data_IF_855270857700
#
_entry.id   IF_855270857700
#
_cell.length_a   1.000
_cell.length_b   1.000
_cell.length_c   1.000
_cell.angle_alpha   90.00
_cell.angle_beta   90.00
_cell.angle_gamma   90.00
#
_symmetry.space_group_name_H-M   'P 1'
#
loop_
_entity.id
_entity.type
_entity.pdbx_description
1 polymer ?
#
# COMPACT_ATOMS: atom_id res chain seq x y z
N UNK A 1 -0.42 6.83 -9.45
CA UNK A 1 -1.11 6.88 -8.17
C UNK A 1 -0.29 5.69 -7.21
N UNK A 2 0.55 4.76 -7.72
CA UNK A 2 1.66 4.39 -6.34
C UNK A 2 2.57 5.10 -5.84
N UNK A 3 3.00 6.45 -6.61
CA UNK A 3 3.34 7.17 -5.88
C UNK A 3 3.22 7.11 -4.57
N UNK A 4 1.37 7.94 -4.47
CA UNK A 4 1.28 8.71 -3.44
C UNK A 4 0.75 7.53 -2.37
N UNK A 5 -0.02 6.10 -2.89
CA UNK A 5 -0.24 5.08 -2.42
C UNK A 5 0.31 4.57 -1.15
N UNK A 6 1.96 3.91 -1.85
CA UNK A 6 2.86 3.69 -0.78
C UNK A 6 2.98 4.22 0.69
N UNK A 7 3.51 5.67 0.50
CA UNK A 7 3.49 6.35 1.52
C UNK A 7 2.68 6.72 2.17
N UNK A 8 1.70 6.70 2.03
CA UNK A 8 0.13 7.01 2.35
C UNK A 8 -0.16 5.81 3.51
N UNK A 9 0.23 4.28 3.07
CA UNK A 9 -0.50 3.04 3.66
C UNK A 9 0.53 3.04 4.75
N UNK A 10 1.76 3.22 3.92
CA UNK A 10 3.01 2.63 5.01
C UNK A 10 3.05 3.54 6.03
N UNK A 11 2.87 4.70 5.98
CA UNK A 11 2.57 6.34 6.70
C UNK A 11 1.54 5.92 7.73
N UNK A 12 0.49 5.48 7.53
CA UNK A 12 -0.88 4.86 8.45
C UNK A 12 -0.13 3.72 9.37
N UNK A 13 0.52 2.45 8.72
CA UNK A 13 1.16 1.47 9.21
C UNK A 13 1.83 1.81 10.76
N UNK A 14 2.75 2.50 10.08
CA UNK A 14 3.79 3.31 10.93
C UNK A 14 3.37 4.00 11.97
N UNK A 15 2.26 4.57 11.88
CA UNK A 15 1.71 5.80 13.14
C UNK A 15 0.54 5.28 13.81
N UNK A 16 0.01 4.50 13.32
CA UNK A 16 -1.05 3.22 13.89
C UNK A 16 -0.91 3.11 15.29
N UNK A 17 -0.04 2.78 15.76
CA UNK A 17 0.25 2.75 17.71
C UNK A 17 0.08 3.80 18.04
N UNK A 18 0.24 4.77 17.98
CA UNK A 18 0.12 6.14 18.88
C UNK A 18 -1.29 7.08 17.93
N UNK A 19 -1.59 6.68 16.76
CA UNK A 19 -2.70 7.46 16.30
C UNK A 19 -4.09 6.78 16.72
N UNK A 20 -4.58 5.14 16.88
CA UNK A 20 -5.33 4.82 17.52
C UNK A 20 -5.83 4.70 18.81
N UNK A 21 -5.04 5.08 20.00
CA UNK A 21 -4.92 5.12 20.89
C UNK A 21 -5.08 6.69 21.64
N UNK A 22 -4.72 7.36 20.54
CA UNK A 22 -4.75 9.08 20.89
C UNK A 22 -6.32 9.58 20.29
N UNK A 23 -6.75 9.17 18.95
CA UNK A 23 -8.34 8.81 18.54
C UNK A 23 -9.24 8.17 18.69
N UNK A 24 -8.92 7.59 19.16
CA UNK A 24 -9.85 6.46 19.48
C UNK A 24 -10.36 5.42 20.63
N UNK A 25 -9.54 6.10 21.43
CA UNK A 25 -8.93 5.63 23.12
C UNK A 25 -7.94 4.43 23.33
N UNK A 26 -7.79 4.36 24.23
CA UNK A 26 -6.75 2.91 24.60
C UNK A 26 -7.35 1.07 24.44
N UNK A 27 -8.86 1.64 24.64
CA UNK A 27 -9.54 0.03 24.44
C UNK A 27 -9.99 -0.05 22.98
N UNK A 28 -9.09 0.59 21.42
CA UNK A 28 -8.86 0.29 20.66
C UNK A 28 -7.84 -0.67 20.28
N UNK A 29 -6.79 -0.34 21.41
CA UNK A 29 -4.75 -1.10 20.90
C UNK A 29 -5.23 -1.89 20.20
N UNK A 30 -6.01 -2.93 20.62
CA UNK A 30 -5.86 -4.18 19.70
C UNK A 30 -6.53 -4.34 18.40
N UNK A 31 -6.87 -3.23 17.91
CA UNK A 31 -7.01 -3.11 16.29
C UNK A 31 -5.72 -2.27 15.92
N UNK A 32 -4.71 -2.15 16.66
CA UNK A 32 -3.83 -2.12 15.40
C UNK A 32 -2.78 -3.09 15.04
N UNK A 33 -2.86 -4.30 14.76
CA UNK A 33 -2.07 -5.32 14.18
C UNK A 33 -3.22 -5.22 12.97
N UNK A 34 -4.37 -5.53 13.22
CA UNK A 34 -5.23 -5.86 12.33
C UNK A 34 -4.94 -4.64 11.10
N UNK A 35 -5.03 -3.47 11.43
CA UNK A 35 -5.18 -2.18 10.53
C UNK A 35 -3.78 -2.09 10.29
N UNK A 36 -2.48 -2.38 10.71
CA UNK A 36 -0.86 -2.46 9.73
C UNK A 36 -1.01 -3.78 8.54
N UNK A 37 -1.58 -4.64 8.99
CA UNK A 37 -2.26 -5.82 8.00
C UNK A 37 -2.52 -5.47 6.85
N UNK A 38 -3.75 -4.48 6.74
CA UNK A 38 -4.59 -4.06 6.41
C UNK A 38 -4.14 -2.93 4.75
N UNK A 39 -3.22 -2.26 6.00
CA UNK A 39 -2.49 -1.02 5.41
C UNK A 39 -1.15 -1.41 4.15
N UNK A 40 -0.64 -2.55 5.00
CA UNK A 40 0.12 -3.19 3.89
C UNK A 40 -0.03 -3.66 2.23
N UNK A 41 -1.24 -4.42 2.68
CA UNK A 41 -2.73 -4.83 1.72
C UNK A 41 -3.04 -3.56 1.08
N UNK A 42 -3.31 -2.82 1.16
CA UNK A 42 -3.68 -1.84 0.81
C UNK A 42 -3.11 -0.72 0.09
N UNK A 43 -1.40 -0.74 0.34
CA UNK A 43 -1.03 -0.13 -0.33
C UNK A 43 -0.38 -1.02 -1.85
N UNK A 44 -0.88 -1.87 -2.15
CA UNK A 44 -0.40 -2.73 -3.56
C UNK A 44 -2.39 -2.25 -4.28
N UNK A 45 -3.36 -2.14 -3.42
CA UNK A 45 -4.52 -1.92 -4.06
C UNK A 45 -4.60 -1.07 -5.49
N UNK A 46 -3.53 0.14 -5.36
CA UNK A 46 -3.36 0.74 -7.09
C UNK A 46 -2.73 0.10 -8.12
N UNK A 47 -2.08 -0.65 -8.21
CA UNK A 47 -1.11 -1.46 -8.94
C UNK A 47 -2.33 -2.56 -9.38
N UNK A 48 -3.03 -3.51 -8.65
CA UNK A 48 -4.28 -4.06 -9.34
C UNK A 48 -5.16 -3.34 -9.81
N UNK A 49 -5.60 -2.31 -9.56
CA UNK A 49 -6.62 -1.05 -10.51
C UNK A 49 -6.25 -0.81 -11.70
N UNK A 50 -4.48 -0.72 -11.86
CA UNK A 50 -3.72 -0.74 -13.02
C UNK A 50 -4.56 -1.48 -14.06
N UNK A 51 -3.55 -2.75 -13.52
CA UNK A 51 -3.83 -3.81 -14.63
C UNK A 51 -5.59 -4.21 -15.21
N UNK A 52 -6.31 -3.82 -14.51
CA UNK A 52 -7.67 -4.26 -13.86
C UNK A 52 -8.17 -3.45 -15.06
N UNK A 53 -7.82 -1.87 -14.97
CA UNK A 53 -8.01 -0.98 -16.34
C UNK A 53 -7.78 -1.26 -17.38
N UNK A 54 -6.36 -1.34 -17.58
CA UNK A 54 -5.62 -1.59 -18.84
C UNK A 54 -6.60 -3.45 -19.56
N UNK A 55 -6.87 -4.31 -18.40
CA UNK A 55 -7.77 -5.47 -19.44
C UNK A 55 -8.74 -4.60 -19.72
N UNK A 56 -9.61 -4.09 -19.38
CA UNK A 56 -10.72 -3.38 -19.39
C UNK A 56 -10.28 -2.25 -20.81
N UNK A 57 -9.80 -1.40 -20.81
CA UNK A 57 -9.07 -0.61 -21.79
C UNK A 57 -9.09 -1.41 -23.43
N UNK A 58 -8.42 -2.49 -23.03
CA UNK A 58 -8.55 -3.35 -24.32
C UNK A 58 -9.61 -4.27 -24.93
N UNK A 59 -10.72 -4.04 -24.27
CA UNK A 59 -11.89 -4.74 -24.42
C UNK A 59 -11.98 -6.27 -24.00
N UNK A 60 -11.49 -6.38 -23.35
CA UNK A 60 -11.34 -7.70 -22.48
C UNK A 60 -11.80 -7.97 -21.22
N UNK A 61 -12.78 -7.35 -21.14
CA UNK A 61 -13.62 -7.40 -19.91
C UNK A 61 -14.46 -9.26 -19.25
N UNK A 62 -14.10 -10.02 -20.07
CA UNK A 62 -14.30 -11.37 -19.87
C UNK A 62 -13.04 -11.85 -18.97
N UNK A 63 -11.85 -11.41 -19.57
CA UNK A 63 -11.05 -11.89 -18.44
C UNK A 63 -10.66 -11.15 -17.28
N UNK A 64 -10.96 -9.96 -17.00
CA UNK A 64 -11.97 -9.42 -15.86
C UNK A 64 -12.29 -9.60 -15.14
N UNK A 65 -13.84 -10.31 -15.51
CA UNK A 65 -14.34 -10.69 -15.04
C UNK A 65 -13.99 -12.09 -14.06
N UNK A 66 -13.63 -12.93 -15.44
CA UNK A 66 -12.80 -14.44 -14.68
C UNK A 66 -11.90 -13.70 -13.67
N UNK A 67 -11.13 -13.03 -13.52
CA UNK A 67 -10.19 -12.91 -13.09
C UNK A 67 -10.47 -12.59 -11.32
N UNK A 68 -11.80 -11.47 -11.28
CA UNK A 68 -12.28 -11.33 -10.14
C UNK A 68 -13.04 -12.00 -9.56
N UNK A 69 -13.39 -13.06 -10.35
CA UNK A 69 -14.95 -13.98 -9.98
C UNK A 69 -13.42 -15.40 -9.30
N UNK A 70 -12.88 -15.77 -10.09
CA UNK A 70 -11.75 -16.37 -9.11
C UNK A 70 -11.23 -15.97 -8.03
N UNK A 71 -10.88 -14.50 -7.98
CA UNK A 71 -10.26 -14.02 -6.66
C UNK A 71 -11.45 -14.09 -5.51
N UNK A 72 -12.08 -13.46 -5.42
CA UNK A 72 -13.88 -13.66 -4.84
C UNK A 72 -13.92 -15.31 -4.20
N UNK A 73 -14.20 -16.17 -5.16
CA UNK A 73 -13.95 -17.60 -4.71
C UNK A 73 -12.91 -18.43 -4.11
N UNK A 74 -11.52 -18.12 -4.57
CA UNK A 74 -10.93 -18.16 -3.28
C UNK A 74 -10.73 -17.58 -2.29
N UNK A 75 -10.92 -16.41 -2.62
CA UNK A 75 -11.04 -15.34 -0.88
C UNK A 75 -12.17 -16.33 0.13
N UNK A 76 -13.46 -16.31 -0.50
CA UNK A 76 -14.07 -17.28 0.31
C UNK A 76 -14.00 -18.43 1.17
N UNK A 77 -13.08 -19.22 0.01
CA UNK A 77 -12.70 -20.50 0.39
C UNK A 77 -11.82 -20.68 1.53
N UNK A 78 -11.00 -20.05 1.53
CA UNK A 78 -9.67 -19.39 2.42
C UNK A 78 -10.42 -18.97 4.20
N UNK A 79 -11.65 -18.05 3.61
CA UNK A 79 -12.38 -17.61 5.06
C UNK A 79 -13.05 -18.91 5.73
N UNK A 80 -13.82 -19.57 5.06
CA UNK A 80 -14.57 -20.86 5.51
C UNK A 80 -13.97 -21.98 5.92
N UNK A 81 -12.69 -22.26 5.43
CA UNK A 81 -11.64 -23.28 6.15
C UNK A 81 -11.21 -22.46 6.87
N UNK A 82 -10.60 -21.49 6.73
CA UNK A 82 -9.76 -20.57 8.61
C UNK A 82 -11.18 -21.12 9.18
N UNK A 83 -12.20 -20.77 8.80
CA UNK A 83 -13.35 -20.22 10.23
C UNK A 83 -13.39 -21.89 10.62
N UNK A 84 -13.86 -22.73 9.71
CA UNK A 84 -14.14 -24.17 10.26
C UNK A 84 -12.92 -25.08 11.12
N UNK A 85 -11.13 -24.12 10.62
CA UNK A 85 -10.01 -24.76 11.62
C UNK A 85 -10.06 -24.11 12.49
N UNK A 86 -10.99 -23.34 13.08
CA UNK A 86 -10.98 -22.15 14.34
C UNK A 86 -9.51 -21.38 14.71
N UNK A 87 -8.99 -20.89 13.47
CA UNK A 87 -8.10 -20.17 13.33
C UNK A 87 -8.97 -18.77 14.10
N UNK A 88 -7.68 -17.89 14.85
CA UNK A 88 -7.75 -16.43 14.79
C UNK A 88 -8.42 -15.44 13.75
N UNK A 89 -8.59 -14.48 14.26
CA UNK A 89 -9.27 -13.51 13.46
C UNK A 89 -8.09 -12.94 12.54
N UNK A 90 -6.79 -12.76 13.32
CA UNK A 90 -5.35 -11.78 12.78
C UNK A 90 -4.83 -12.85 11.65
N UNK A 91 -5.25 -14.32 11.97
CA UNK A 91 -4.29 -15.36 10.55
C UNK A 91 -5.16 -15.10 10.05
N UNK A 92 -6.12 -15.34 9.99
CA UNK A 92 -7.77 -14.99 8.65
C UNK A 92 -7.11 -13.97 7.94
N UNK A 93 -7.47 -12.48 8.50
CA UNK A 93 -6.97 -11.42 8.12
C UNK A 93 -5.40 -11.38 6.76
N UNK A 94 -4.52 -12.48 7.94
CA UNK A 94 -3.09 -12.14 6.88
C UNK A 94 -3.35 -13.09 5.73
N UNK A 95 -4.01 -14.01 5.94
CA UNK A 95 -3.91 -14.98 4.72
C UNK A 95 -4.73 -14.22 3.45
N UNK A 96 -5.95 -13.26 3.62
CA UNK A 96 -6.71 -12.58 2.88
C UNK A 96 -6.00 -11.44 2.44
N UNK A 97 -5.31 -11.10 2.88
CA UNK A 97 -4.14 -9.57 2.20
C UNK A 97 -3.09 -10.58 2.34
N UNK A 98 -2.31 -11.51 2.20
CA UNK A 98 -1.09 -12.05 1.54
C UNK A 98 -1.95 -12.85 -0.05
N UNK A 99 -3.00 -13.27 0.22
CA UNK A 99 -3.83 -13.71 -1.19
C UNK A 99 -4.07 -12.25 -2.09
N UNK A 100 -4.65 -10.93 -1.77
CA UNK A 100 -4.40 -9.91 -2.30
C UNK A 100 -3.00 -9.40 -3.24
N UNK A 101 -2.13 -9.73 -2.10
CA UNK A 101 -0.46 -9.02 -2.74
C UNK A 101 -0.40 -10.13 -3.94
N UNK A 102 -0.20 -11.83 -3.22
CA UNK A 102 -0.22 -12.90 -4.18
C UNK A 102 -1.14 -12.74 -6.20
N UNK A 103 -2.12 -11.91 -5.10
CA UNK A 103 -3.17 -12.34 -7.09
C UNK A 103 -2.58 -11.15 -7.75
N UNK A 104 -1.80 -10.23 -7.38
CA UNK A 104 -1.23 -9.40 -8.32
C UNK A 104 -0.09 -10.18 -9.67
N UNK A 105 0.20 -11.42 -8.84
CA UNK A 105 0.95 -12.32 -10.00
C UNK A 105 0.16 -12.48 -10.96
N UNK A 106 -0.89 -12.45 -10.65
CA UNK A 106 -2.32 -13.26 -11.44
C UNK A 106 -2.92 -12.26 -12.17
N UNK A 107 -2.93 -11.03 -12.22
CA UNK A 107 -3.06 -10.15 -12.70
C UNK A 107 -2.33 -9.59 -14.07
N UNK A 108 -0.41 -9.75 -13.09
CA UNK A 108 0.41 -9.91 -14.50
C UNK A 108 0.26 -10.57 -14.94
N UNK A 109 0.17 -11.63 -14.85
CA UNK A 109 0.19 -12.92 -15.83
C UNK A 109 -0.86 -12.78 -16.82
N UNK A 110 -2.40 -12.43 -16.66
CA UNK A 110 -3.38 -11.99 -17.77
C UNK A 110 -2.79 -11.26 -18.20
N UNK A 111 -2.31 -10.32 -18.05
CA UNK A 111 -1.81 -8.65 -18.79
C UNK A 111 -0.71 -8.55 -19.41
N UNK A 112 -0.12 -10.28 -19.25
CA UNK A 112 1.66 -10.01 -19.89
C UNK A 112 0.95 -10.86 -21.19
N UNK A 113 0.20 -11.98 -21.29
CA UNK A 113 -0.38 -12.07 -22.71
C UNK A 113 -0.60 -11.89 -23.20
N UNK A 114 -1.32 -10.23 -22.83
CA UNK A 114 -2.03 -9.55 -23.85
C UNK A 114 -1.17 -8.29 -24.73
N UNK A 115 -0.35 -7.75 -24.07
CA UNK A 115 0.34 -6.49 -23.56
C UNK A 115 2.28 -6.82 -24.19
N UNK A 116 2.74 -8.40 -23.76
CA UNK A 116 3.80 -8.97 -23.51
C UNK A 116 5.05 -7.67 -22.53
N UNK A 117 4.19 -7.25 -21.46
CA UNK A 117 4.98 -6.65 -20.64
C UNK A 117 5.38 -7.48 -19.75
N UNK A 118 6.84 -6.80 -19.77
CA UNK A 118 8.05 -7.73 -18.70
C UNK A 118 7.73 -7.38 -17.05
N UNK A 119 7.41 -8.37 -16.44
CA UNK A 119 7.77 -8.49 -14.62
C UNK A 119 8.46 -7.83 -14.11
N UNK A 120 9.49 -8.04 -14.91
CA UNK A 120 10.97 -6.76 -14.28
C UNK A 120 10.63 -5.49 -14.49
N UNK A 121 10.29 -4.97 -15.36
CA UNK A 121 9.99 -3.52 -15.91
C UNK A 121 9.22 -3.05 -14.80
N UNK A 122 7.85 -3.77 -14.67
CA UNK A 122 6.32 -3.54 -13.48
C UNK A 122 7.52 -3.20 -11.91
N UNK A 123 7.81 -4.38 -11.55
CA UNK A 123 8.24 -4.61 -10.59
C UNK A 123 9.54 -3.60 -10.07
N UNK A 124 10.41 -3.28 -11.02
CA UNK A 124 11.52 -2.52 -11.14
C UNK A 124 10.64 -0.79 -10.90
N UNK A 125 9.66 -0.59 -11.70
CA UNK A 125 8.82 0.82 -11.57
C UNK A 125 8.28 0.86 -10.01
N UNK A 126 8.07 -0.12 -9.26
CA UNK A 126 7.12 -0.27 -8.25
C UNK A 126 8.13 -0.02 -7.22
N UNK A 127 9.38 -1.16 -6.83
CA UNK A 127 10.34 -1.23 -6.31
C UNK A 127 10.87 0.44 -5.46
N UNK A 128 11.16 1.22 -6.19
CA UNK A 128 11.69 2.43 -5.99
C UNK A 128 10.74 2.89 -5.03
N UNK A 129 9.80 2.94 -4.80
CA UNK A 129 8.21 3.53 -4.38
C UNK A 129 7.69 2.76 -3.04
N UNK A 130 7.76 1.75 -3.10
CA UNK A 130 7.94 0.57 -2.03
C UNK A 130 9.18 0.57 -0.97
N UNK A 131 10.36 0.81 -1.71
CA UNK A 131 11.45 0.72 -0.42
C UNK A 131 11.85 2.41 -0.39
N UNK A 132 11.99 3.07 -0.91
CA UNK A 132 11.78 4.48 -0.21
C UNK A 132 10.93 4.76 0.93
N UNK A 133 9.53 4.17 0.63
CA UNK A 133 8.41 4.14 1.44
C UNK A 133 9.13 3.35 2.94
N UNK A 134 9.33 2.39 2.58
CA UNK A 134 10.00 1.36 3.68
C UNK A 134 11.06 1.93 4.27
N UNK A 135 12.24 2.54 3.90
CA UNK A 135 13.31 3.33 4.72
C UNK A 135 12.51 4.78 5.57
N UNK A 136 11.94 5.16 4.71
CA UNK A 136 11.10 5.98 5.55
C UNK A 136 10.80 5.91 6.81
N UNK A 137 9.90 4.86 6.93
CA UNK A 137 9.18 4.59 7.53
C UNK A 137 10.12 3.68 8.86
N UNK A 138 11.16 2.97 8.19
CA UNK A 138 12.04 3.12 9.76
C UNK A 138 12.59 3.62 10.28
N UNK A 139 13.16 5.15 9.18
CA UNK A 139 13.62 6.54 9.88
C UNK A 139 12.72 6.95 11.07
N UNK A 140 11.53 6.93 10.55
CA UNK A 140 10.31 7.84 11.44
C UNK A 140 10.18 6.89 12.78
N UNK A 141 10.49 5.56 12.64
CA UNK A 141 10.19 4.73 14.10
C UNK A 141 11.54 4.99 15.28
N UNK A 142 12.88 4.53 14.07
CA UNK A 142 13.73 5.03 14.43
C UNK A 142 13.88 6.20 15.31
N UNK A 143 13.58 7.46 14.82
CA UNK A 143 13.87 8.97 15.53
C UNK A 143 12.33 9.13 16.58
N UNK A 144 11.76 8.17 16.41
CA UNK A 144 10.50 8.00 17.38
C UNK A 144 10.80 7.33 18.91
N UNK A 145 11.47 6.84 18.94
CA UNK A 145 12.26 6.06 20.21
C UNK A 145 12.96 7.26 21.15
N UNK A 146 13.41 8.22 20.39
CA UNK A 146 13.71 9.53 21.08
C UNK A 146 12.96 10.14 22.08
N UNK A 147 11.69 9.91 21.63
CA UNK A 147 10.71 11.27 22.17
C UNK A 147 9.53 10.20 23.48
N UNK A 148 9.45 10.73 24.12
CA UNK A 148 8.75 9.94 25.31
C UNK A 148 6.56 10.39 25.28
N UNK A 149 7.15 11.88 24.73
CA UNK A 149 5.29 11.77 24.58
C UNK A 149 4.63 11.28 23.55
N UNK A 150 3.55 10.84 23.70
CA UNK A 150 2.45 10.08 22.68
C UNK A 150 2.33 10.56 21.26
N UNK A 151 1.66 12.03 21.77
CA UNK A 151 1.46 13.30 20.31
C UNK A 151 2.47 13.51 19.88
N UNK A 152 3.81 13.80 20.92
CA UNK A 152 5.09 14.43 20.11
C UNK A 152 5.47 13.08 19.16
N UNK A 153 5.33 11.74 19.39
CA UNK A 153 5.27 10.77 18.83
C UNK A 153 5.14 11.28 17.12
N UNK A 154 3.91 10.96 17.53
CA UNK A 154 3.02 10.95 15.80
C UNK A 154 3.26 11.78 15.69
N UNK A 155 3.62 13.38 15.89
CA UNK A 155 4.43 14.87 14.98
C UNK A 155 5.22 14.41 14.55
N UNK A 156 6.29 13.93 15.08
CA UNK A 156 7.63 13.67 14.66
C UNK A 156 7.45 12.38 13.55
N UNK A 157 7.48 11.22 13.69
CA UNK A 157 6.71 10.15 12.80
C UNK A 157 6.09 10.28 11.73
N UNK A 158 5.29 11.70 11.63
CA UNK A 158 4.88 12.15 10.22
C UNK A 158 5.61 13.02 9.44
N UNK A 159 6.04 13.87 10.22
CA UNK A 159 7.27 14.94 9.55
C UNK A 159 8.14 14.06 9.38
N UNK A 160 9.13 13.33 9.80
CA UNK A 160 10.29 12.61 9.45
C UNK A 160 9.97 11.82 8.23
N UNK A 161 9.05 10.81 8.06
CA UNK A 161 8.62 10.24 6.91
C UNK A 161 8.04 10.65 5.99
N UNK A 162 7.51 12.16 5.75
CA UNK A 162 7.04 13.43 5.26
C UNK A 162 8.34 13.20 4.21
N UNK A 163 9.25 14.15 5.42
CA UNK A 163 10.50 14.78 4.64
C UNK A 163 11.71 13.71 4.10
N UNK A 164 11.46 12.14 4.91
CA UNK A 164 12.65 11.47 4.10
C UNK A 164 12.08 11.19 3.25
N UNK A 165 10.73 11.08 2.37
CA UNK A 165 10.16 10.17 1.04
C UNK A 165 10.30 11.40 0.38
N UNK A 166 10.17 12.34 0.46
CA UNK A 166 10.12 13.48 -0.56
C UNK A 166 11.58 13.73 -0.78
N UNK A 167 12.69 13.54 0.17
CA UNK A 167 14.12 13.93 0.03
C UNK A 167 14.47 12.70 -0.81
N UNK A 168 14.10 11.51 -0.21
CA UNK A 168 14.62 9.96 -1.37
C UNK A 168 14.13 10.29 -3.21
N UNK A 169 12.92 10.44 -2.62
CA UNK A 169 12.04 10.74 -4.18
C UNK A 169 12.95 11.88 -5.07
N UNK A 170 13.03 13.10 -4.30
CA UNK A 170 14.00 14.41 -4.62
C UNK A 170 15.05 13.39 -5.80
N UNK A 171 16.10 12.83 -4.67
CA UNK A 171 17.70 12.21 -5.20
C UNK A 171 17.23 11.10 -6.10
N UNK A 172 16.11 10.70 -5.94
CA UNK A 172 16.35 9.06 -6.75
C UNK A 172 16.09 9.65 -8.28
N UNK A 173 15.82 11.18 -8.79
CA UNK A 173 15.66 11.85 -9.77
C UNK A 173 14.00 11.16 -10.41
N UNK A 174 13.02 11.18 -9.45
CA UNK A 174 11.43 10.36 -10.56
C UNK A 174 11.07 11.18 -11.24
N UNK A 175 10.79 11.21 -12.60
CA UNK A 175 10.64 11.92 -13.10
C UNK A 175 9.01 12.28 -12.85
N UNK A 176 8.02 11.12 -12.20
CA UNK A 176 6.92 11.45 -11.94
C UNK A 176 6.77 12.46 -10.41
N UNK A 177 8.05 12.15 -9.84
CA UNK A 177 7.71 12.94 -8.52
C UNK A 177 7.93 14.59 -8.88
N UNK A 178 8.57 15.28 -10.43
CA UNK A 178 9.14 16.50 -10.54
C UNK A 178 7.60 17.23 -11.20
N UNK A 179 6.87 15.95 -11.70
CA UNK A 179 6.22 16.29 -13.23
C UNK A 179 4.71 16.52 -11.95
N UNK A 180 4.69 16.28 -10.76
CA UNK A 180 3.70 15.87 -9.08
C UNK A 180 3.97 17.43 -8.96
N UNK A 181 5.35 17.78 -8.87
CA UNK A 181 5.59 19.04 -7.68
C UNK A 181 5.28 20.28 -9.17
N UNK A 182 5.83 20.34 -10.59
CA UNK A 182 5.61 21.03 -11.87
C UNK A 182 4.01 21.34 -11.35
N UNK A 183 2.94 20.43 -11.31
CA UNK A 183 1.49 20.49 -11.52
C UNK A 183 0.66 21.21 -10.32
N UNK A 184 1.39 21.10 -9.09
CA UNK A 184 1.48 21.91 -7.96
C UNK A 184 1.55 23.18 -7.90
N UNK A 185 2.89 23.41 -7.96
CA UNK A 185 3.12 24.97 -8.00
C UNK A 185 2.34 25.64 -9.06
N UNK A 186 2.41 25.09 -10.49
CA UNK A 186 1.50 26.01 -11.60
C UNK A 186 0.55 26.04 -11.09
N UNK A 187 -0.07 25.22 -10.35
CA UNK A 187 -2.02 25.44 -10.05
C UNK A 187 -1.94 26.40 -9.10
N UNK A 188 -0.78 26.74 -7.98
CA UNK A 188 -0.55 27.58 -6.77
C UNK A 188 -0.08 29.01 -7.42
N UNK A 189 -0.08 28.77 -8.41
CA UNK A 189 0.28 30.31 -8.75
C UNK A 189 -0.60 31.11 -10.14
N UNK A 190 -1.43 30.16 -10.32
CA UNK A 190 -2.96 30.48 -11.01
C UNK A 190 -3.73 31.04 -10.00
N UNK A 191 -3.66 30.84 -8.76
CA UNK A 191 -4.30 31.88 -7.79
C UNK A 191 -3.69 33.03 -7.22
#
# INVERSE_FOLDING_TARGET
TSFLSFPAMFGLAAVSPEFVPLALKTQWTACVPYLQILCVAGAFIPVSQLYSNLLISRGRSSKFFIGTASMMFMQLAIILVLYFCGSGMLMLLCFVAGLQVAWLMVWHFMAHREIKLRFMETLLDISPFAVSAAVSMAAAWGAAMLVDCMAAKLAVKFLIAAVSYCAIMHFAHAEIFRESVEFVFSKLRKH
#
